data_IF_480391518292
#
_entry.id   IF_480391518292
#
_cell.length_a   1.000
_cell.length_b   1.000
_cell.length_c   1.000
_cell.angle_alpha   90.00
_cell.angle_beta   90.00
_cell.angle_gamma   90.00
#
_symmetry.space_group_name_H-M   'P 1'
#
loop_
_entity.id
_entity.type
_entity.pdbx_description
1 polymer ?
#
# COMPACT_ATOMS: atom_id res chain seq x y z
N UNK A 1 -21.93 22.08 20.24
CA UNK A 1 -20.81 22.23 19.53
C UNK A 1 -19.69 20.77 19.33
N UNK A 2 -19.79 20.45 18.37
CA UNK A 2 -18.69 18.99 17.99
C UNK A 2 -17.84 19.13 18.94
N UNK A 3 -16.82 18.46 19.50
CA UNK A 3 -15.92 18.50 20.26
C UNK A 3 -15.34 18.06 18.51
N UNK A 4 -13.67 18.60 18.32
CA UNK A 4 -12.95 18.36 17.21
C UNK A 4 -11.87 16.82 17.81
N UNK A 5 -12.65 16.41 17.72
CA UNK A 5 -11.91 14.79 18.10
C UNK A 5 -9.92 15.03 17.24
N UNK A 6 -9.25 15.58 18.23
CA UNK A 6 -8.06 15.42 17.16
C UNK A 6 -7.80 14.14 16.38
N UNK A 7 -7.15 14.16 15.35
CA UNK A 7 -7.18 13.01 14.53
C UNK A 7 -5.95 12.22 15.08
N UNK A 8 -6.25 10.83 15.35
CA UNK A 8 -5.65 9.54 15.72
C UNK A 8 -4.08 10.04 14.90
N UNK A 9 -2.65 9.64 15.33
CA UNK A 9 -1.66 9.80 14.63
C UNK A 9 -1.37 8.55 14.59
N UNK A 10 -1.80 7.79 13.19
CA UNK A 10 -1.60 6.43 12.81
C UNK A 10 -0.33 6.42 12.18
N UNK A 11 0.51 5.89 12.96
CA UNK A 11 2.19 5.56 12.69
C UNK A 11 2.09 4.23 11.70
N UNK A 12 2.77 4.51 10.59
CA UNK A 12 1.70 3.15 9.63
C UNK A 12 3.38 2.88 9.30
N UNK A 13 3.66 1.25 9.39
CA UNK A 13 4.96 0.87 8.97
C UNK A 13 4.92 0.57 7.84
N UNK A 14 5.46 1.01 6.71
CA UNK A 14 5.42 1.01 5.35
C UNK A 14 6.35 0.04 4.90
N UNK A 15 7.54 -0.31 5.82
CA UNK A 15 8.56 -1.30 5.65
C UNK A 15 7.71 -2.61 5.21
N UNK A 16 6.99 -2.94 6.78
CA UNK A 16 5.83 -4.35 6.93
C UNK A 16 5.22 -3.77 5.93
N UNK A 17 4.29 -3.36 5.55
CA UNK A 17 3.46 -3.98 4.28
C UNK A 17 3.66 -3.70 3.13
N UNK A 18 5.47 -3.56 2.50
CA UNK A 18 5.94 -3.54 1.60
C UNK A 18 6.41 -4.96 1.38
N UNK A 19 6.62 -5.69 2.58
CA UNK A 19 7.21 -6.87 2.53
C UNK A 19 5.78 -7.86 2.83
N UNK A 20 5.24 -7.68 3.35
CA UNK A 20 3.45 -8.19 3.41
C UNK A 20 3.19 -8.65 2.12
N UNK A 21 3.13 -7.24 1.46
CA UNK A 21 2.69 -7.49 -0.40
C UNK A 21 3.20 -7.78 -0.72
N UNK A 22 4.90 -8.18 -0.96
CA UNK A 22 5.45 -8.65 -1.48
C UNK A 22 5.28 -10.17 -1.10
N UNK A 23 5.39 -10.72 0.01
CA UNK A 23 5.51 -11.95 0.19
C UNK A 23 3.72 -12.75 -0.19
N UNK A 24 2.89 -11.61 -0.26
CA UNK A 24 1.49 -12.39 -0.39
C UNK A 24 1.21 -12.31 -2.33
N UNK A 25 2.14 -11.34 -2.54
CA UNK A 25 2.27 -11.34 -4.08
C UNK A 25 2.92 -12.64 -4.76
N UNK A 26 3.80 -13.03 -4.26
CA UNK A 26 4.77 -14.33 -4.03
C UNK A 26 3.64 -15.57 -4.18
N UNK A 27 3.25 -15.56 -3.66
CA UNK A 27 2.43 -16.61 -2.80
C UNK A 27 0.79 -16.57 -3.92
N UNK A 28 0.80 -15.72 -4.07
CA UNK A 28 -0.50 -15.46 -5.20
C UNK A 28 0.06 -16.33 -6.54
N UNK A 29 1.04 -15.36 -6.85
CA UNK A 29 2.13 -15.57 -8.35
C UNK A 29 2.00 -16.71 -7.99
N UNK A 30 3.02 -17.51 -7.49
CA UNK A 30 3.59 -18.28 -7.31
C UNK A 30 3.23 -19.75 -6.80
N UNK A 31 2.46 -19.74 -6.04
CA UNK A 31 1.83 -20.84 -5.60
C UNK A 31 -0.17 -21.22 -6.06
N UNK A 32 -0.56 -20.27 -5.08
CA UNK A 32 -2.18 -19.88 -5.30
C UNK A 32 -2.66 -20.25 -7.23
N UNK A 33 -2.23 -19.60 -7.89
CA UNK A 33 -2.43 -19.56 -9.22
C UNK A 33 -2.08 -20.92 -9.93
N UNK A 34 -0.76 -20.84 -9.86
CA UNK A 34 -0.46 -22.36 -10.55
C UNK A 34 -1.13 -23.45 -9.88
N UNK A 35 -1.19 -23.51 -8.32
CA UNK A 35 -1.94 -24.36 -7.97
C UNK A 35 -3.19 -24.96 -8.67
N UNK A 36 -3.91 -23.89 -8.66
CA UNK A 36 -5.47 -23.96 -8.98
C UNK A 36 -5.14 -24.28 -10.66
N UNK A 37 -4.15 -23.81 -11.09
CA UNK A 37 -4.65 -24.27 -12.63
C UNK A 37 -3.98 -25.70 -12.61
N UNK A 38 -3.02 -26.33 -11.77
CA UNK A 38 -2.78 -27.84 -11.50
C UNK A 38 -4.01 -28.49 -11.08
N UNK A 39 -4.97 -28.17 -10.04
CA UNK A 39 -5.79 -28.80 -9.69
C UNK A 39 -6.89 -28.84 -10.53
N UNK A 40 -7.88 -28.06 -11.29
CA UNK A 40 -8.57 -27.42 -12.31
C UNK A 40 -8.01 -29.23 -13.43
N UNK A 41 -6.61 -28.89 -13.88
CA UNK A 41 -6.24 -29.88 -15.08
C UNK A 41 -6.72 -31.43 -14.36
N UNK A 42 -6.12 -31.67 -12.93
CA UNK A 42 -6.31 -32.89 -12.49
C UNK A 42 -7.74 -33.35 -11.87
N UNK A 43 -8.84 -32.50 -11.92
CA UNK A 43 -9.83 -32.74 -11.43
C UNK A 43 -10.66 -33.30 -12.88
N UNK A 44 -10.14 -33.11 -14.11
CA UNK A 44 -10.65 -33.63 -15.63
C UNK A 44 -10.46 -34.95 -15.36
N UNK A 45 -9.53 -35.53 -14.78
CA UNK A 45 -8.68 -36.45 -14.46
C UNK A 45 -9.61 -37.81 -13.65
N UNK A 46 -9.42 -36.76 -12.49
CA UNK A 46 -10.60 -37.44 -11.17
C UNK A 46 -12.24 -37.66 -11.34
N UNK A 47 -12.57 -36.70 -13.14
CA UNK A 47 -13.97 -37.00 -13.71
C UNK A 47 -14.28 -38.60 -14.03
N UNK A 48 -12.95 -39.21 -14.11
CA UNK A 48 -12.87 -40.86 -14.69
C UNK A 48 -13.52 -41.72 -13.76
N UNK A 49 -12.96 -41.12 -12.74
CA UNK A 49 -13.10 -42.01 -11.25
C UNK A 49 -14.83 -42.81 -11.54
N UNK A 50 -14.79 -44.31 -11.36
CA UNK A 50 -15.67 -45.27 -10.97
C UNK A 50 -16.63 -45.12 -12.55
N UNK A 51 -15.82 -44.99 -13.97
CA UNK A 51 -16.25 -44.95 -15.02
C UNK A 51 -16.76 -45.89 -15.78
N UNK A 52 -15.77 -47.17 -15.30
CA UNK A 52 -16.27 -48.77 -15.25
C UNK A 52 -17.28 -49.60 -14.58
N UNK A 53 -17.61 -48.36 -13.73
CA UNK A 53 -18.78 -48.83 -12.93
C UNK A 53 -20.30 -48.31 -13.19
N UNK A 54 -20.81 -48.89 -13.46
CA UNK A 54 -22.20 -48.67 -14.42
C UNK A 54 -23.60 -48.60 -13.53
N UNK A 55 -23.02 -49.04 -12.22
CA UNK A 55 -24.27 -49.32 -11.71
C UNK A 55 -24.64 -47.91 -10.70
N UNK A 56 -25.76 -47.83 -9.81
CA UNK A 56 -26.26 -47.10 -9.55
C UNK A 56 -25.40 -46.26 -8.21
N UNK A 57 -24.68 -46.94 -7.91
CA UNK A 57 -23.84 -46.40 -6.60
C UNK A 57 -22.41 -45.68 -7.22
N UNK A 58 -22.13 -46.12 -8.40
CA UNK A 58 -20.94 -45.78 -9.13
C UNK A 58 -21.22 -44.61 -9.76
N UNK A 59 -22.36 -45.00 -10.40
CA UNK A 59 -23.09 -42.82 -10.70
C UNK A 59 -23.12 -41.83 -9.68
N UNK A 60 -23.97 -42.72 -8.76
CA UNK A 60 -24.01 -41.21 -7.50
C UNK A 60 -22.85 -41.02 -6.90
N UNK A 61 -21.87 -41.70 -6.61
CA UNK A 61 -20.39 -41.66 -6.44
C UNK A 61 -19.75 -40.49 -7.17
N UNK A 62 -19.53 -40.86 -8.31
CA UNK A 62 -19.05 -40.07 -9.53
C UNK A 62 -19.59 -38.85 -9.36
N UNK A 63 -20.89 -38.17 -9.14
CA UNK A 63 -21.94 -37.21 -8.78
C UNK A 63 -21.48 -36.04 -7.78
N UNK A 64 -20.68 -37.52 -6.57
CA UNK A 64 -21.17 -36.70 -4.99
C UNK A 64 -19.28 -36.18 -5.42
N UNK A 65 -18.11 -36.78 -5.92
CA UNK A 65 -16.86 -36.35 -5.97
C UNK A 65 -17.11 -35.32 -7.44
N UNK A 66 -17.55 -34.84 -8.12
CA UNK A 66 -17.34 -34.12 -8.84
C UNK A 66 -18.13 -32.64 -8.39
N UNK A 67 -19.09 -32.79 -7.91
CA UNK A 67 -19.67 -31.79 -7.20
C UNK A 67 -18.54 -31.13 -5.86
N UNK A 68 -18.26 -31.88 -5.12
CA UNK A 68 -17.17 -31.72 -3.88
C UNK A 68 -15.87 -31.10 -4.83
N UNK A 69 -15.47 -31.85 -6.10
CA UNK A 69 -14.25 -30.94 -6.44
C UNK A 69 -14.87 -29.68 -7.36
N UNK A 70 -16.00 -29.36 -7.84
CA UNK A 70 -16.33 -27.76 -8.40
C UNK A 70 -16.29 -27.31 -7.12
N UNK A 71 -16.86 -27.34 -5.60
CA UNK A 71 -17.04 -26.23 -4.77
C UNK A 71 -15.78 -26.54 -4.08
N UNK A 72 -14.30 -27.28 -4.19
CA UNK A 72 -13.56 -26.67 -4.01
C UNK A 72 -12.28 -25.90 -5.04
N UNK A 73 -12.84 -26.21 -5.88
CA UNK A 73 -12.38 -25.08 -6.85
C UNK A 73 -13.10 -23.79 -6.98
N UNK A 74 -14.35 -23.86 -6.67
CA UNK A 74 -14.60 -22.11 -6.67
C UNK A 74 -14.54 -21.58 -5.39
N UNK A 75 -14.26 -22.14 -4.25
CA UNK A 75 -13.82 -21.62 -2.77
C UNK A 75 -12.09 -21.31 -3.25
N UNK A 76 -11.31 -22.06 -4.09
CA UNK A 76 -10.23 -21.70 -4.18
C UNK A 76 -9.95 -20.31 -5.59
N UNK A 77 -10.61 -20.40 -5.95
CA UNK A 77 -10.93 -19.39 -6.84
C UNK A 77 -11.18 -18.03 -6.31
N UNK A 78 -12.30 -17.88 -5.34
CA UNK A 78 -12.53 -16.87 -4.43
C UNK A 78 -11.49 -16.07 -3.49
N UNK A 79 -10.38 -17.43 -3.31
CA UNK A 79 -9.79 -17.11 -2.13
C UNK A 79 -8.42 -16.26 -3.25
N UNK A 80 -8.22 -16.51 -4.10
CA UNK A 80 -7.76 -16.03 -5.02
C UNK A 80 -8.02 -14.67 -5.37
N UNK A 81 -9.14 -14.26 -5.76
CA UNK A 81 -9.63 -12.92 -5.64
C UNK A 81 -9.77 -12.33 -4.61
N UNK A 82 -9.31 -12.57 -3.33
CA UNK A 82 -9.75 -12.03 -2.26
C UNK A 82 -7.86 -11.60 -1.95
N UNK A 83 -6.97 -12.70 -2.08
CA UNK A 83 -5.36 -12.44 -2.14
C UNK A 83 -5.24 -11.07 -3.26
N UNK A 84 -5.32 -11.48 -4.12
CA UNK A 84 -5.25 -10.45 -5.37
C UNK A 84 -6.19 -8.96 -5.25
N UNK A 85 -7.15 -9.04 -4.41
CA UNK A 85 -7.83 -7.39 -3.98
C UNK A 85 -7.07 -7.21 -2.58
N UNK A 86 -6.09 -7.99 -1.88
CA UNK A 86 -5.61 -7.45 -0.77
C UNK A 86 -4.38 -6.89 -1.15
N UNK A 87 -3.79 -7.42 -2.23
CA UNK A 87 -2.55 -7.03 -2.95
C UNK A 87 -2.67 -5.67 -3.15
N UNK A 88 -3.40 -5.43 -4.51
CA UNK A 88 -3.83 -4.06 -4.95
C UNK A 88 -4.30 -3.07 -3.42
N UNK A 89 -4.99 -3.45 -2.82
CA UNK A 89 -5.29 -2.46 -1.29
C UNK A 89 -4.12 -1.90 -0.62
N UNK A 90 -3.16 -2.73 -0.28
CA UNK A 90 -2.03 -2.52 0.24
C UNK A 90 -0.83 -1.58 -0.79
N UNK A 91 -0.93 -1.83 -1.99
CA UNK A 91 -0.84 -0.77 -2.64
C UNK A 91 -0.98 0.77 -3.03
N UNK A 92 -1.96 0.42 -3.16
CA UNK A 92 -2.86 1.85 -3.11
C UNK A 92 -2.41 2.68 -1.46
N UNK A 93 -2.27 1.68 -0.41
CA UNK A 93 -1.98 2.42 0.87
C UNK A 93 -0.50 2.60 1.09
N UNK A 94 0.05 1.96 0.78
CA UNK A 94 1.50 2.91 -0.16
C UNK A 94 1.53 3.86 -0.72
N UNK A 95 1.05 4.18 -2.04
CA UNK A 95 1.31 4.81 -2.72
C UNK A 95 0.59 5.88 -2.23
N UNK A 96 -0.45 5.91 -1.31
CA UNK A 96 -1.13 7.06 -0.36
C UNK A 96 0.12 8.03 0.57
N UNK A 97 0.54 6.92 0.88
CA UNK A 97 1.64 7.45 1.89
C UNK A 97 2.79 8.11 1.21
N UNK A 98 2.91 7.55 0.28
CA UNK A 98 4.00 8.22 -0.31
C UNK A 98 3.78 9.48 -0.94
N UNK A 99 2.88 9.36 -1.38
CA UNK A 99 2.22 10.73 -1.92
C UNK A 99 2.21 12.11 -0.83
N UNK A 100 1.28 11.68 0.56
CA UNK A 100 1.68 12.05 1.63
C UNK A 100 2.80 12.57 2.41
N UNK A 101 3.78 11.87 2.12
CA UNK A 101 5.51 11.83 2.49
C UNK A 101 6.06 13.02 1.67
N UNK A 102 5.74 13.07 0.16
CA UNK A 102 6.26 14.01 -0.84
C UNK A 102 5.76 15.12 -0.37
N UNK A 103 4.32 15.48 -0.17
CA UNK A 103 3.43 16.92 0.04
C UNK A 103 3.89 17.53 1.36
N UNK A 104 3.98 16.42 2.48
CA UNK A 104 5.42 17.05 4.05
C UNK A 104 5.87 17.62 3.46
N UNK A 105 7.09 16.70 2.53
CA UNK A 105 8.61 17.16 2.86
C UNK A 105 8.58 18.27 1.71
N UNK A 106 7.82 19.25 0.69
CA UNK A 106 7.97 19.87 0.11
C UNK A 106 7.39 21.23 0.94
N UNK A 107 6.03 21.16 1.64
CA UNK A 107 5.67 22.09 2.85
C UNK A 107 6.62 22.14 3.62
N UNK A 108 7.76 21.29 4.21
CA UNK A 108 8.52 21.08 4.78
C UNK A 108 9.82 22.30 4.39
N UNK A 109 10.29 21.84 3.31
CA UNK A 109 11.10 23.03 2.59
C UNK A 109 10.68 24.48 2.21
N UNK A 110 9.31 24.18 1.90
CA UNK A 110 9.25 26.14 2.10
C UNK A 110 8.92 26.25 3.30
N UNK A 111 8.86 25.93 4.64
CA UNK A 111 8.83 26.41 5.71
C UNK A 111 10.21 26.84 6.09
N UNK A 112 10.86 25.98 5.90
CA UNK A 112 12.54 26.11 6.04
C UNK A 112 12.95 27.65 5.21
N UNK A 113 12.67 27.60 3.92
CA UNK A 113 12.90 28.61 3.07
C UNK A 113 12.47 29.89 3.56
N UNK A 114 10.99 30.00 3.77
CA UNK A 114 10.55 31.16 4.70
C UNK A 114 11.20 31.52 5.89
N UNK A 115 11.35 30.82 6.76
CA UNK A 115 12.58 30.82 8.22
C UNK A 115 13.47 31.62 7.63
N UNK A 116 14.20 30.77 6.79
CA UNK A 116 15.45 31.24 6.49
C UNK A 116 15.60 32.75 6.04
N UNK A 117 14.68 32.89 5.11
CA UNK A 117 14.34 34.20 4.84
C UNK A 117 14.08 35.37 5.48
N UNK A 118 13.25 35.03 6.65
CA UNK A 118 13.34 36.09 8.03
C UNK A 118 14.25 35.92 8.57
N UNK A 119 15.06 34.90 9.13
CA UNK A 119 16.57 35.21 9.86
C UNK A 119 17.54 36.16 9.18
N UNK A 120 17.71 35.91 7.67
CA UNK A 120 18.32 37.00 7.27
C UNK A 120 18.06 38.75 7.14
N UNK A 121 16.78 38.44 7.23
CA UNK A 121 16.19 39.82 7.21
C UNK A 121 16.22 40.22 8.72
N UNK A 122 15.85 39.64 9.41
CA UNK A 122 16.78 39.86 11.10
C UNK A 122 17.64 40.55 10.73
N UNK A 123 18.86 39.33 10.49
CA UNK A 123 19.97 39.64 10.43
C UNK A 123 20.34 41.36 10.10
N UNK A 124 20.06 41.37 8.86
CA UNK A 124 20.36 42.37 8.21
C UNK A 124 19.67 43.57 8.60
N UNK A 125 18.63 43.54 8.88
CA UNK A 125 17.59 44.77 10.35
C UNK A 125 18.62 45.09 11.46
N UNK A 126 19.02 44.18 11.71
CA UNK A 126 20.31 44.13 13.14
C UNK A 126 21.67 45.00 12.79
N UNK A 127 21.80 44.72 11.59
CA UNK A 127 22.97 45.16 11.05
C UNK A 127 23.13 46.51 10.85
N UNK A 128 21.86 47.09 10.47
CA UNK A 128 21.34 48.27 10.05
C UNK A 128 22.00 48.64 11.26
N UNK A 129 20.89 48.61 11.85
CA UNK A 129 20.66 48.97 13.69
C UNK A 129 21.87 49.59 14.48
N UNK A 130 23.34 48.70 14.10
CA UNK A 130 24.30 48.61 14.70
C UNK A 130 25.64 49.70 14.07
N UNK A 131 24.78 50.27 12.61
CA UNK A 131 25.90 51.32 12.15
C UNK A 131 25.77 52.62 12.65
N UNK A 132 26.33 53.21 13.46
CA UNK A 132 26.43 54.63 14.03
C UNK A 132 26.28 55.33 12.93
N UNK A 133 25.62 56.10 12.42
CA UNK A 133 25.11 57.37 11.71
C UNK A 133 27.00 58.16 11.76
N UNK A 134 27.44 58.45 10.61
CA UNK A 134 28.47 58.85 10.86
C UNK A 134 28.59 60.70 11.03
N UNK A 135 28.90 61.04 11.75
CA UNK A 135 28.80 62.81 12.27
C UNK A 135 29.00 63.59 11.11
N UNK A 136 28.19 63.86 10.05
CA UNK A 136 28.30 65.08 9.38
C UNK A 136 29.16 65.64 9.46
N UNK A 137 30.71 65.26 8.87
CA UNK A 137 31.46 66.82 9.06
C UNK A 137 30.93 67.71 8.02
N UNK A 138 30.72 68.87 8.84
CA UNK A 138 30.31 70.79 8.33
C UNK A 138 31.73 70.58 7.48
N UNK A 139 31.60 71.39 6.10
CA UNK A 139 32.04 72.11 5.22
C UNK A 139 32.69 73.21 6.40
N UNK A 140 34.04 73.03 6.18
CA UNK A 140 34.80 74.65 6.28
C UNK A 140 34.34 75.94 6.18
N UNK A 141 35.04 76.86 6.76
CA UNK A 141 35.93 77.61 6.03
C UNK A 141 37.27 77.29 7.02
#
# INVERSE_FOLDING_TARGET
MPERRMPAQITVDLAGLREIRTDLRRDTDEALRPGLTTAKRQMGWGARFCMALECAEGLAARSSVTDVLNRHHENAEYQLRIAESLTIALERIVENYADADARAAARITEIEAELNRAITQLENAARIQQRPSAPLRGMLP
#
